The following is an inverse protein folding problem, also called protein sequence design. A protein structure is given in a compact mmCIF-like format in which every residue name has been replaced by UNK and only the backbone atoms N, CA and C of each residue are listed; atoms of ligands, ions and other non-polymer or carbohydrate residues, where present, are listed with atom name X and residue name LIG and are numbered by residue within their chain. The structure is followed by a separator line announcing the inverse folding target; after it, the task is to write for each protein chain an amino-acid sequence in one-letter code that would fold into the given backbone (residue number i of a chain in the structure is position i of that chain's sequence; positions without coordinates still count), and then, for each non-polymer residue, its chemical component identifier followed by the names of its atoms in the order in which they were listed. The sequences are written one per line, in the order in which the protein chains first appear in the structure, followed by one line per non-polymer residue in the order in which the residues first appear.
data_IF_384689990973
#
_entry.id   IF_384689990973
#
_cell.length_a   1.000
_cell.length_b   1.000
_cell.length_c   1.000
_cell.angle_alpha   90.00
_cell.angle_beta   90.00
_cell.angle_gamma   90.00
#
_symmetry.space_group_name_H-M   'P 1'
#
loop_
_entity.id
_entity.type
_entity.pdbx_description
1 polymer ?
#
# COMPACT_ATOMS: atom_id res chain seq x y z
N UNK A 1 -44.46 -36.18 3.02
CA UNK A 1 -45.31 -35.73 1.96
C UNK A 1 -44.63 -34.39 0.92
N UNK A 2 -44.72 -34.75 -0.53
CA UNK A 2 -45.65 -34.28 -1.55
C UNK A 2 -45.84 -32.98 -1.33
N UNK A 3 -45.93 -32.57 -2.66
CA UNK A 3 -45.56 -32.55 -3.97
C UNK A 3 -45.92 -30.96 -4.71
N UNK A 4 -45.61 -30.83 -5.58
CA UNK A 4 -44.44 -31.37 -7.23
C UNK A 4 -43.81 -30.45 -7.84
N UNK A 5 -42.26 -30.43 -8.41
CA UNK A 5 -41.99 -31.02 -9.69
C UNK A 5 -42.53 -30.30 -11.41
N UNK A 6 -41.83 -29.92 -11.69
CA UNK A 6 -42.23 -29.65 -13.07
C UNK A 6 -41.10 -28.95 -13.73
N UNK A 7 -40.41 -29.16 -14.83
CA UNK A 7 -40.87 -29.98 -16.15
C UNK A 7 -39.17 -30.63 -16.83
N UNK A 8 -39.49 -30.27 -17.52
CA UNK A 8 -38.11 -30.87 -18.99
C UNK A 8 -37.89 -30.25 -19.86
N UNK A 9 -36.96 -31.14 -20.24
CA UNK A 9 -35.68 -30.53 -21.71
C UNK A 9 -36.61 -30.64 -22.83
N UNK A 10 -35.73 -29.78 -24.25
CA UNK A 10 -35.99 -31.02 -25.52
C UNK A 10 -35.05 -29.88 -26.20
N UNK A 11 -34.39 -30.81 -27.37
CA UNK A 11 -33.85 -30.06 -28.47
C UNK A 11 -34.17 -29.91 -29.72
N UNK A 12 -33.95 -28.58 -30.51
CA UNK A 12 -33.24 -29.62 -32.24
C UNK A 12 -33.09 -28.25 -33.06
N UNK A 13 -31.41 -28.27 -33.67
CA UNK A 13 -31.40 -28.28 -34.93
C UNK A 13 -31.14 -26.86 -36.13
N UNK A 14 -30.73 -27.19 -37.31
CA UNK A 14 -30.33 -25.95 -38.22
C UNK A 14 -29.28 -25.10 -38.23
N UNK A 15 -28.50 -25.44 -38.85
CA UNK A 15 -27.94 -25.48 -40.13
C UNK A 15 -28.23 -24.25 -41.18
N UNK A 16 -27.46 -23.99 -42.27
CA UNK A 16 -26.47 -23.87 -42.80
C UNK A 16 -26.27 -23.21 -44.47
N UNK A 17 -24.99 -22.36 -44.45
CA UNK A 17 -24.62 -21.41 -45.55
C UNK A 17 -25.76 -21.82 -46.33
N UNK A 18 -25.37 -20.15 -47.36
CA UNK A 18 -25.88 -20.19 -49.12
C UNK A 18 -25.89 -18.26 -48.98
N UNK A 19 -25.37 -18.06 -50.13
CA UNK A 19 -24.41 -17.69 -51.08
C UNK A 19 -24.50 -16.93 -52.36
N UNK A 20 -22.89 -16.06 -52.52
CA UNK A 20 -22.46 -15.77 -53.49
C UNK A 20 -23.48 -14.57 -54.41
N UNK A 21 -22.52 -13.72 -54.79
CA UNK A 21 -23.08 -12.46 -56.30
C UNK A 21 -21.18 -12.29 -56.50
N UNK A 22 -21.56 -12.54 -57.62
CA UNK A 22 -19.85 -12.25 -58.40
C UNK A 22 -19.42 -11.32 -59.80
N UNK A 23 -18.72 -11.18 -60.44
CA UNK A 23 -17.93 -9.74 -61.46
C UNK A 23 -18.01 -8.64 -61.06
N UNK A 24 -17.30 -7.48 -61.87
CA UNK A 24 -16.49 -7.93 -62.73
C UNK A 24 -15.46 -6.84 -63.22
N UNK A 25 -14.22 -7.53 -63.87
CA UNK A 25 -12.99 -6.43 -64.29
C UNK A 25 -13.36 -5.44 -65.16
N UNK A 26 -12.88 -4.47 -65.49
CA UNK A 26 -12.00 -3.99 -66.71
C UNK A 26 -10.70 -3.20 -66.34
N UNK A 27 -10.03 -3.23 -67.66
CA UNK A 27 -8.84 -2.66 -67.41
C UNK A 27 -8.80 -0.95 -68.16
N UNK A 28 -8.31 0.27 -67.91
CA UNK A 28 -7.77 1.21 -68.60
C UNK A 28 -6.55 2.14 -67.88
N UNK A 29 -5.27 2.06 -69.15
CA UNK A 29 -4.39 3.37 -68.71
C UNK A 29 -4.89 4.68 -68.85
N UNK A 30 -3.91 5.66 -67.94
CA UNK A 30 -3.30 6.74 -68.70
C UNK A 30 -2.21 7.76 -67.99
N UNK A 31 -1.20 8.34 -69.05
CA UNK A 31 -0.78 9.18 -68.69
C UNK A 31 -0.83 10.84 -68.40
N UNK A 32 -0.47 11.61 -67.45
CA UNK A 32 0.09 12.76 -67.47
C UNK A 32 1.55 12.77 -66.79
N UNK A 33 2.89 12.81 -66.93
CA UNK A 33 3.51 13.70 -67.42
C UNK A 33 3.96 15.53 -66.77
N UNK A 34 4.89 15.70 -67.39
CA UNK A 34 5.96 16.32 -66.82
C UNK A 34 6.24 18.11 -66.87
N UNK A 35 6.64 18.72 -65.81
CA UNK A 35 7.60 19.73 -66.07
C UNK A 35 7.83 20.42 -64.51
N UNK A 36 9.20 20.21 -64.45
CA UNK A 36 10.68 20.13 -64.91
C UNK A 36 10.91 21.92 -65.10
N UNK A 37 12.19 22.33 -64.02
CA UNK A 37 13.46 22.84 -64.58
C UNK A 37 14.65 22.53 -63.92
N UNK A 38 15.78 22.27 -64.73
CA UNK A 38 16.77 23.11 -65.67
C UNK A 38 17.63 24.17 -64.06
N UNK A 39 19.28 24.02 -64.78
CA UNK A 39 19.94 23.87 -65.66
C UNK A 39 21.34 23.00 -64.62
N UNK A 40 21.97 21.91 -64.95
CA UNK A 40 22.73 21.91 -66.32
C UNK A 40 23.61 23.23 -66.69
N UNK A 41 25.29 22.70 -66.85
CA UNK A 41 25.52 21.57 -67.42
C UNK A 41 27.23 21.99 -67.02
N UNK A 42 28.35 21.05 -67.55
CA UNK A 42 28.50 20.15 -68.85
C UNK A 42 29.66 19.32 -69.21
N UNK A 43 30.18 18.32 -70.02
CA UNK A 43 31.78 18.06 -70.06
C UNK A 43 32.10 16.97 -69.32
N UNK A 44 32.40 15.76 -69.59
CA UNK A 44 32.78 15.21 -70.37
C UNK A 44 32.79 13.64 -70.85
N UNK A 45 32.44 12.88 -72.04
CA UNK A 45 32.87 11.76 -72.45
C UNK A 45 34.79 11.98 -72.72
N UNK A 46 35.32 10.41 -72.62
CA UNK A 46 34.91 9.04 -72.63
C UNK A 46 36.38 8.26 -71.91
N UNK A 47 36.46 6.90 -71.94
CA UNK A 47 36.17 6.04 -72.30
C UNK A 47 36.06 5.11 -71.08
N UNK A 48 36.33 3.48 -71.66
CA UNK A 48 35.77 1.88 -71.29
C UNK A 48 36.73 1.34 -70.77
N UNK A 49 36.01 0.92 -69.35
CA UNK A 49 36.83 -0.68 -68.72
C UNK A 49 35.88 -1.11 -67.91
N UNK A 50 36.00 -2.10 -67.79
CA UNK A 50 35.03 -3.43 -67.40
C UNK A 50 34.50 -3.00 -65.77
N UNK A 51 33.52 -3.24 -65.37
CA UNK A 51 33.02 -2.95 -64.00
C UNK A 51 33.12 -4.45 -63.41
N UNK A 52 34.13 -4.79 -62.50
CA UNK A 52 34.46 -5.79 -61.12
C UNK A 52 33.12 -5.23 -60.44
N UNK A 53 32.29 -6.11 -60.38
CA UNK A 53 30.92 -5.95 -59.06
C UNK A 53 31.95 -6.49 -57.77
N UNK A 54 31.82 -5.25 -56.75
CA UNK A 54 33.27 -5.45 -55.65
C UNK A 54 32.32 -5.67 -54.63
N UNK A 55 32.49 -7.22 -54.30
CA UNK A 55 31.82 -8.08 -53.21
C UNK A 55 32.85 -7.42 -52.08
N UNK A 56 32.04 -6.62 -50.97
CA UNK A 56 32.77 -6.23 -49.33
C UNK A 56 33.62 -7.56 -48.85
N UNK A 57 34.41 -7.45 -48.23
CA UNK A 57 34.98 -8.73 -47.47
C UNK A 57 34.24 -9.18 -46.59
N UNK A 58 34.37 -10.59 -46.03
CA UNK A 58 33.01 -11.74 -45.34
C UNK A 58 33.16 -10.92 -43.87
N UNK A 59 34.50 -10.18 -43.50
CA UNK A 59 34.17 -9.64 -42.15
C UNK A 59 33.48 -8.24 -41.74
N UNK A 60 33.28 -7.66 -42.73
CA UNK A 60 32.55 -6.16 -43.17
C UNK A 60 31.19 -6.04 -42.88
N UNK A 61 30.71 -7.53 -42.71
CA UNK A 61 29.18 -7.68 -42.71
C UNK A 61 29.04 -7.67 -40.88
N UNK A 62 29.43 -8.53 -40.52
CA UNK A 62 29.15 -9.47 -39.00
C UNK A 62 29.24 -7.94 -37.91
N UNK A 63 30.32 -7.27 -38.37
CA UNK A 63 30.94 -5.93 -37.23
C UNK A 63 29.88 -4.88 -36.97
N UNK A 64 28.56 -5.10 -37.40
CA UNK A 64 27.05 -4.08 -37.21
C UNK A 64 26.19 -5.16 -36.35
N UNK A 65 26.15 -6.22 -36.20
CA UNK A 65 25.58 -7.25 -35.53
C UNK A 65 25.73 -7.53 -34.01
N UNK A 66 24.74 -7.24 -33.55
CA UNK A 66 24.51 -7.65 -32.30
C UNK A 66 25.05 -8.90 -31.76
N UNK A 67 25.67 -8.79 -30.64
CA UNK A 67 26.03 -10.21 -30.00
C UNK A 67 25.15 -10.81 -29.29
N UNK A 68 25.74 -12.35 -29.53
CA UNK A 68 24.13 -12.90 -28.62
C UNK A 68 24.94 -13.18 -27.11
N UNK A 69 23.69 -13.29 -26.80
CA UNK A 69 23.68 -13.31 -25.24
C UNK A 69 24.72 -14.25 -24.76
N UNK A 70 25.80 -14.20 -23.54
CA UNK A 70 26.30 -15.02 -23.27
C UNK A 70 26.17 -14.86 -21.37
N UNK A 71 25.83 -14.42 -20.61
CA UNK A 71 25.02 -14.17 -19.39
C UNK A 71 23.59 -14.13 -19.43
N UNK A 72 23.33 -14.44 -18.36
CA UNK A 72 21.71 -14.51 -17.82
C UNK A 72 21.20 -12.77 -18.16
N UNK A 73 22.45 -11.89 -17.62
CA UNK A 73 21.47 -10.54 -17.71
C UNK A 73 21.95 -9.66 -18.75
N UNK A 74 23.06 -10.53 -19.95
CA UNK A 74 22.94 -10.14 -20.90
C UNK A 74 21.41 -10.68 -22.11
N UNK A 75 20.68 -11.55 -21.66
CA UNK A 75 19.32 -11.87 -22.28
C UNK A 75 18.36 -10.83 -21.91
N UNK A 76 18.39 -10.28 -20.99
CA UNK A 76 17.44 -8.37 -20.45
C UNK A 76 17.78 -7.75 -21.37
N UNK A 77 19.14 -7.11 -21.77
CA UNK A 77 19.47 -6.20 -22.40
C UNK A 77 19.69 -6.44 -23.73
N UNK A 78 18.83 -7.72 -24.75
CA UNK A 78 18.70 -8.19 -25.83
C UNK A 78 18.09 -7.05 -27.31
N UNK A 79 18.44 -6.51 -28.20
CA UNK A 79 17.55 -6.00 -28.85
C UNK A 79 16.55 -7.21 -29.97
N UNK A 80 15.37 -6.88 -29.76
CA UNK A 80 14.73 -7.60 -30.56
C UNK A 80 15.13 -7.15 -32.25
N UNK A 81 14.99 -8.59 -32.79
CA UNK A 81 15.22 -8.52 -34.25
C UNK A 81 14.25 -8.71 -35.49
N UNK A 82 14.60 -8.37 -36.72
CA UNK A 82 13.62 -8.24 -38.05
C UNK A 82 12.67 -9.51 -37.84
N UNK A 83 12.56 -10.27 -37.29
CA UNK A 83 11.47 -11.37 -37.05
C UNK A 83 11.06 -11.39 -35.81
N UNK A 84 10.95 -10.46 -34.82
CA UNK A 84 10.70 -10.89 -33.37
C UNK A 84 8.97 -10.43 -33.04
N UNK A 85 8.65 -11.73 -32.43
CA UNK A 85 7.15 -11.95 -32.53
C UNK A 85 6.09 -12.24 -32.63
N UNK A 86 6.44 -12.58 -34.54
CA UNK A 86 5.84 -12.66 -35.63
C UNK A 86 6.22 -14.23 -35.63
N UNK A 87 5.00 -15.24 -35.77
CA UNK A 87 5.15 -16.46 -35.87
C UNK A 87 5.55 -17.29 -37.30
N UNK A 88 7.23 -17.83 -37.63
CA UNK A 88 7.13 -18.39 -38.68
C UNK A 88 5.93 -19.30 -39.14
N UNK A 89 5.77 -19.15 -40.76
CA UNK A 89 4.96 -19.46 -41.20
C UNK A 89 3.45 -18.14 -41.19
N UNK A 90 3.30 -17.46 -41.44
CA UNK A 90 2.90 -16.29 -41.18
C UNK A 90 2.59 -16.57 -43.20
N UNK A 91 2.07 -16.47 -44.06
CA UNK A 91 2.22 -16.45 -45.63
C UNK A 91 2.78 -14.99 -45.96
N UNK A 92 3.08 -13.97 -45.17
CA UNK A 92 4.50 -13.31 -45.79
C UNK A 92 5.46 -13.45 -45.18
N UNK A 93 5.98 -14.40 -44.61
CA UNK A 93 7.22 -14.87 -43.42
C UNK A 93 8.00 -15.37 -44.40
N UNK A 94 8.11 -16.35 -45.07
CA UNK A 94 8.97 -17.40 -46.31
C UNK A 94 9.42 -16.43 -46.86
N UNK A 95 9.03 -15.66 -47.96
CA UNK A 95 8.99 -14.76 -48.84
C UNK A 95 10.43 -13.71 -48.38
N UNK A 96 10.02 -13.16 -47.06
CA UNK A 96 10.92 -12.38 -46.20
C UNK A 96 12.69 -12.22 -45.32
N UNK A 97 11.90 -13.69 -45.41
CA UNK A 97 13.64 -14.66 -44.39
C UNK A 97 14.16 -14.91 -45.17
N UNK A 98 13.57 -15.60 -46.87
CA UNK A 98 15.06 -15.81 -47.56
C UNK A 98 15.63 -14.72 -48.55
N UNK A 99 14.79 -13.48 -49.02
CA UNK A 99 15.59 -12.57 -49.26
C UNK A 99 16.67 -11.39 -48.13
N UNK A 100 16.31 -11.62 -47.09
CA UNK A 100 16.97 -11.24 -45.50
C UNK A 100 18.36 -11.80 -45.97
N UNK A 101 18.03 -13.09 -45.71
CA UNK A 101 19.66 -13.76 -45.61
C UNK A 101 20.73 -14.29 -47.18
N UNK A 102 19.39 -14.01 -48.56
CA UNK A 102 20.81 -13.70 -49.56
C UNK A 102 21.31 -13.00 -49.44
N UNK A 103 21.47 -11.63 -48.74
CA UNK A 103 22.36 -10.67 -48.30
C UNK A 103 23.07 -10.87 -47.30
N UNK A 104 23.78 -12.25 -46.79
CA UNK A 104 24.79 -12.68 -46.12
C UNK A 104 25.32 -13.57 -46.59
N UNK A 105 26.90 -12.69 -46.34
CA UNK A 105 27.71 -14.29 -46.71
C UNK A 105 27.40 -15.61 -46.88
N UNK A 106 27.58 -16.59 -47.72
CA UNK A 106 27.25 -17.68 -46.78
C UNK A 106 28.40 -18.51 -46.10
N UNK A 107 28.07 -20.13 -45.74
CA UNK A 107 28.77 -20.57 -45.13
C UNK A 107 29.72 -21.40 -46.24
N UNK A 108 31.11 -21.19 -46.05
CA UNK A 108 31.96 -22.41 -46.36
C UNK A 108 31.07 -23.53 -46.48
N UNK A 109 32.42 -24.30 -47.67
CA UNK A 109 32.55 -26.60 -47.83
C UNK A 109 32.58 -26.65 -46.12
N UNK A 110 33.63 -26.18 -45.97
CA UNK A 110 33.78 -26.59 -43.89
C UNK A 110 34.38 -25.25 -43.23
N UNK A 111 33.33 -24.88 -42.68
CA UNK A 111 33.54 -23.40 -41.51
C UNK A 111 34.27 -23.86 -40.87
N UNK A 112 34.68 -23.12 -40.30
CA UNK A 112 35.62 -22.93 -38.87
C UNK A 112 34.72 -22.58 -37.60
N UNK A 113 34.68 -22.47 -36.51
CA UNK A 113 33.93 -22.55 -35.16
C UNK A 113 33.65 -21.03 -35.41
N UNK A 114 34.45 -19.68 -35.58
CA UNK A 114 34.25 -18.74 -36.09
C UNK A 114 33.16 -18.54 -37.02
N UNK A 115 33.51 -18.94 -38.04
CA UNK A 115 32.14 -18.49 -39.10
C UNK A 115 31.18 -19.73 -38.82
N UNK A 116 30.89 -20.63 -37.87
CA UNK A 116 29.90 -20.88 -37.24
C UNK A 116 29.26 -19.80 -36.33
N UNK A 117 30.02 -19.12 -35.67
CA UNK A 117 29.66 -18.00 -34.70
C UNK A 117 29.03 -17.01 -35.43
N UNK A 118 29.62 -16.39 -36.31
CA UNK A 118 29.20 -15.16 -36.87
C UNK A 118 27.97 -15.50 -37.60
N UNK A 119 27.83 -16.45 -38.11
CA UNK A 119 26.71 -16.84 -38.99
C UNK A 119 25.67 -16.94 -38.21
N UNK A 120 25.53 -17.84 -36.83
CA UNK A 120 24.76 -18.08 -36.02
C UNK A 120 24.38 -17.02 -35.00
N UNK A 121 25.37 -16.08 -35.16
CA UNK A 121 25.29 -14.01 -34.29
C UNK A 121 24.10 -13.43 -35.77
N UNK A 122 24.26 -13.95 -36.85
CA UNK A 122 23.51 -13.51 -37.67
C UNK A 122 21.97 -13.91 -37.57
N UNK A 123 21.60 -15.22 -37.55
CA UNK A 123 20.68 -15.59 -37.41
C UNK A 123 20.09 -15.84 -36.16
N UNK A 124 20.67 -15.64 -34.94
CA UNK A 124 20.07 -15.09 -33.87
C UNK A 124 19.90 -13.59 -33.75
N UNK A 125 20.20 -12.79 -34.72
CA UNK A 125 20.20 -11.38 -34.51
C UNK A 125 18.69 -11.27 -35.32
N UNK A 126 18.38 -12.16 -36.03
CA UNK A 126 17.08 -11.76 -36.92
C UNK A 126 15.70 -12.57 -36.40
N UNK A 127 16.07 -13.20 -34.92
CA UNK A 127 14.69 -14.45 -34.77
C UNK A 127 15.03 -13.28 -32.85
N UNK A 128 15.52 -12.76 -32.84
CA UNK A 128 15.90 -11.89 -31.16
C UNK A 128 14.47 -11.67 -30.92
N UNK A 129 14.01 -11.75 -29.36
CA UNK A 129 13.00 -10.98 -29.01
C UNK A 129 12.95 -10.26 -28.22
N UNK A 130 12.24 -9.01 -27.90
CA UNK A 130 12.32 -8.25 -26.21
C UNK A 130 11.49 -9.19 -25.21
N UNK A 131 12.52 -8.85 -24.26
CA UNK A 131 12.14 -9.67 -22.94
C UNK A 131 11.64 -8.62 -22.07
N UNK A 132 10.34 -8.84 -21.27
CA UNK A 132 9.50 -8.29 -20.16
C UNK A 132 10.85 -7.65 -19.07
N UNK A 133 10.94 -6.49 -18.99
CA UNK A 133 12.21 -6.12 -17.82
C UNK A 133 11.73 -6.16 -16.51
N UNK A 134 12.17 -7.11 -15.49
CA UNK A 134 12.04 -7.29 -14.34
C UNK A 134 12.12 -6.10 -13.55
N UNK A 135 12.83 -4.85 -13.85
CA UNK A 135 12.92 -3.31 -12.91
C UNK A 135 11.87 -2.81 -13.06
N UNK A 136 10.78 -3.04 -14.30
CA UNK A 136 9.64 -2.75 -13.92
C UNK A 136 8.17 -3.03 -13.05
N UNK A 137 8.11 -4.35 -12.83
CA UNK A 137 8.31 -4.58 -11.45
C UNK A 137 8.48 -4.80 -10.07
N UNK A 138 9.62 -4.52 -10.12
CA UNK A 138 10.01 -3.80 -8.77
C UNK A 138 9.88 -2.70 -8.50
N UNK A 139 10.27 -1.60 -9.68
CA UNK A 139 9.37 0.01 -9.45
C UNK A 139 7.89 0.10 -9.18
N UNK A 140 7.17 -0.85 -9.81
CA UNK A 140 5.82 -0.98 -9.11
C UNK A 140 5.72 -1.47 -7.72
N UNK A 141 6.28 -2.72 -7.47
CA UNK A 141 6.01 -2.73 -5.64
C UNK A 141 7.18 -1.53 -4.94
N UNK A 142 7.78 -1.12 -4.95
CA UNK A 142 8.48 0.12 -4.35
C UNK A 142 7.45 1.06 -4.06
N UNK A 143 6.34 1.29 -5.23
CA UNK A 143 5.46 2.50 -5.40
C UNK A 143 4.32 1.98 -4.24
N UNK A 144 4.02 0.93 -4.99
CA UNK A 144 2.43 -0.11 -4.07
C UNK A 144 2.72 0.28 -2.53
N UNK A 145 4.20 -0.22 -2.28
CA UNK A 145 4.46 -0.76 -0.46
C UNK A 145 5.31 0.49 -0.69
N UNK A 146 5.08 1.73 -0.79
CA UNK A 146 5.60 2.72 -0.37
C UNK A 146 4.51 3.36 0.59
N UNK A 147 5.05 3.91 2.35
CA UNK A 147 4.07 4.58 2.82
C UNK A 147 2.94 3.38 3.43
N UNK A 148 2.30 4.37 4.80
CA UNK A 148 1.83 3.48 5.34
C UNK A 148 0.25 3.86 5.18
N UNK A 149 -0.60 2.75 5.72
CA UNK A 149 -1.93 3.76 5.62
C UNK A 149 -2.52 4.76 6.13
N UNK A 150 -3.08 5.90 5.91
CA UNK A 150 -3.77 6.76 6.42
C UNK A 150 -4.55 6.65 7.41
N UNK A 151 -4.98 7.11 8.78
CA UNK A 151 -5.79 6.33 9.80
C UNK A 151 -6.66 7.85 9.31
N UNK A 152 -7.95 7.28 9.88
CA UNK A 152 -9.05 8.22 9.57
C UNK A 152 -9.19 9.39 10.57
N UNK A 153 -8.13 9.66 12.22
CA UNK A 153 -8.60 10.67 12.41
C UNK A 153 -7.37 11.28 13.19
N UNK A 154 -6.96 12.30 13.11
CA UNK A 154 -5.63 13.11 13.48
C UNK A 154 -5.33 12.96 14.68
N UNK A 155 -6.34 13.45 15.21
CA UNK A 155 -6.46 13.42 16.73
C UNK A 155 -5.96 12.67 17.91
N UNK A 156 -5.72 11.30 17.31
CA UNK A 156 -5.62 10.48 18.36
C UNK A 156 -3.95 9.76 17.73
N UNK A 157 -3.03 10.63 18.37
CA UNK A 157 -1.67 9.79 17.72
C UNK A 157 -1.07 9.27 19.12
N UNK A 158 -1.28 7.89 19.47
CA UNK A 158 -1.33 6.66 20.58
C UNK A 158 -0.01 6.50 21.25
N UNK A 159 0.53 7.19 22.12
CA UNK A 159 1.78 6.85 22.96
C UNK A 159 2.26 5.46 23.80
N UNK A 160 3.09 5.34 23.80
CA UNK A 160 3.85 3.75 24.83
C UNK A 160 3.26 3.89 26.07
N UNK A 161 3.05 4.84 26.71
CA UNK A 161 2.54 5.40 28.14
C UNK A 161 0.99 5.80 27.55
N UNK A 162 -0.01 4.79 27.98
CA UNK A 162 -1.71 6.06 28.36
C UNK A 162 -1.61 5.65 29.83
N UNK A 163 -1.58 7.66 30.47
CA UNK A 163 -2.25 7.66 31.26
C UNK A 163 -3.41 8.18 31.20
N UNK A 164 -4.60 7.85 32.17
CA UNK A 164 -5.54 8.09 32.51
C UNK A 164 -6.07 8.64 33.46
N UNK A 165 -6.64 9.97 33.54
CA UNK A 165 -7.14 10.43 34.86
C UNK A 165 -8.54 10.43 34.66
N UNK A 166 -9.49 10.11 35.97
CA UNK A 166 -10.84 10.34 36.01
C UNK A 166 -10.54 11.91 36.94
N UNK A 167 -11.24 12.53 36.54
CA UNK A 167 -11.39 13.98 37.27
C UNK A 167 -13.01 13.76 37.88
N UNK A 168 -13.24 13.68 38.90
CA UNK A 168 -14.81 13.36 39.44
C UNK A 168 -15.37 14.71 40.09
N UNK A 169 -16.55 15.25 40.06
CA UNK A 169 -16.98 16.25 40.93
C UNK A 169 -17.75 15.33 41.78
N UNK A 170 -17.74 16.41 43.25
CA UNK A 170 -18.22 15.24 44.11
C UNK A 170 -18.69 16.58 44.99
N UNK A 171 -19.40 17.90 44.33
CA UNK A 171 -19.99 19.04 45.03
C UNK A 171 -21.49 18.58 45.38
N UNK A 172 -21.86 19.34 45.96
CA UNK A 172 -23.22 18.64 46.50
C UNK A 172 -24.33 18.69 46.00
N UNK A 173 -24.49 19.14 44.46
CA UNK A 173 -25.41 18.78 43.73
C UNK A 173 -25.32 17.01 43.06
N UNK A 174 -24.34 16.61 43.18
CA UNK A 174 -24.13 15.03 42.40
C UNK A 174 -25.24 14.48 43.61
N UNK A 175 -25.56 14.65 44.50
CA UNK A 175 -26.33 14.10 45.42
C UNK A 175 -27.75 13.80 44.96
N UNK A 176 -28.24 14.98 43.89
CA UNK A 176 -29.35 15.07 43.20
C UNK A 176 -30.01 13.24 42.85
N UNK A 177 -31.19 12.66 43.21
CA UNK A 177 -31.75 11.74 42.30
C UNK A 177 -32.39 11.61 41.00
N UNK A 178 -31.39 10.86 40.18
CA UNK A 178 -32.10 10.69 38.93
C UNK A 178 -32.20 9.67 38.29
N UNK A 179 -33.84 8.81 38.50
CA UNK A 179 -33.82 7.10 38.18
C UNK A 179 -34.14 6.50 39.53
N UNK A 180 -33.98 7.34 40.85
CA UNK A 180 -33.88 6.21 42.18
C UNK A 180 -32.58 5.82 42.42
N UNK A 181 -31.05 6.90 41.93
CA UNK A 181 -29.58 6.64 42.23
C UNK A 181 -29.54 8.21 42.40
N UNK A 182 -28.41 8.46 43.44
CA UNK A 182 -27.99 9.55 43.03
C UNK A 182 -26.63 9.86 41.95
N UNK A 183 -26.68 11.03 41.15
CA UNK A 183 -25.96 11.40 40.24
C UNK A 183 -24.75 10.90 40.16
N UNK A 184 -23.76 10.96 41.64
CA UNK A 184 -22.91 10.10 41.88
C UNK A 184 -22.42 8.84 41.90
N UNK A 185 -23.80 7.87 42.33
CA UNK A 185 -23.94 6.09 42.19
C UNK A 185 -23.77 6.36 40.80
N UNK A 186 -24.56 7.02 39.70
CA UNK A 186 -24.23 6.81 38.38
C UNK A 186 -23.31 6.80 37.69
N UNK A 187 -22.29 7.94 38.02
CA UNK A 187 -20.71 8.19 37.93
C UNK A 187 -20.10 7.13 38.68
N UNK A 188 -20.18 6.94 39.83
CA UNK A 188 -19.32 5.73 40.19
C UNK A 188 -19.49 4.78 39.42
N UNK A 189 -20.52 4.16 39.28
CA UNK A 189 -21.17 2.81 38.51
C UNK A 189 -20.53 2.80 36.94
N UNK A 190 -20.53 4.05 35.61
CA UNK A 190 -20.03 4.12 34.94
C UNK A 190 -18.88 4.13 34.50
N UNK A 191 -17.78 4.95 35.82
CA UNK A 191 -16.44 5.18 35.73
C UNK A 191 -15.88 3.80 35.93
N UNK A 192 -16.06 2.63 36.36
CA UNK A 192 -15.65 1.00 37.16
C UNK A 192 -16.11 0.77 35.65
N UNK A 193 -17.03 0.79 34.91
CA UNK A 193 -17.28 -0.13 33.91
C UNK A 193 -16.27 0.22 32.69
N UNK A 194 -15.99 1.38 32.49
CA UNK A 194 -15.06 1.89 31.38
C UNK A 194 -13.90 1.38 31.77
N UNK A 195 -13.35 1.77 32.73
CA UNK A 195 -11.96 1.20 33.63
C UNK A 195 -11.51 -0.53 33.58
N UNK A 196 -12.76 -1.23 33.86
CA UNK A 196 -12.44 -2.52 33.58
C UNK A 196 -12.04 -2.83 32.17
N UNK A 197 -12.49 -1.94 31.56
CA UNK A 197 -12.11 -2.64 29.83
C UNK A 197 -11.12 -1.25 29.48
N UNK A 198 -10.19 -0.71 30.30
CA UNK A 198 -9.22 -0.08 29.52
C UNK A 198 -7.83 -1.25 29.57
N UNK A 199 -7.19 -0.51 28.72
CA UNK A 199 -5.88 -1.52 27.91
C UNK A 199 -5.23 -1.82 29.55
N UNK A 200 -4.35 -3.25 29.71
CA UNK A 200 -3.90 -3.30 30.90
C UNK A 200 -2.67 -3.02 31.04
N UNK A 201 -2.02 -2.11 30.10
CA UNK A 201 -0.69 -1.39 30.73
C UNK A 201 -0.98 0.53 30.71
N UNK A 202 -1.80 0.63 30.80
CA UNK A 202 -2.47 2.06 30.99
C UNK A 202 -2.45 2.30 32.67
N UNK A 203 -1.92 3.31 32.95
CA UNK A 203 -1.62 3.89 34.62
C UNK A 203 -3.19 4.45 34.50
N UNK A 204 -3.94 4.17 35.62
CA UNK A 204 -5.29 4.98 35.80
C UNK A 204 -5.03 6.06 37.63
N UNK A 205 -5.91 7.13 37.16
CA UNK A 205 -5.64 7.91 38.63
C UNK A 205 -7.21 7.93 38.76
N UNK A 206 -7.62 8.79 40.23
CA UNK A 206 -8.86 9.13 40.18
C UNK A 206 -8.42 10.31 40.75
N UNK A 207 -8.99 11.73 40.55
CA UNK A 207 -8.88 12.55 41.41
C UNK A 207 -10.28 13.07 41.92
N UNK A 208 -10.69 13.74 42.89
CA UNK A 208 -12.02 14.40 43.35
C UNK A 208 -11.95 15.34 43.83
N UNK A 209 -13.01 16.28 43.84
CA UNK A 209 -12.79 17.59 44.25
C UNK A 209 -14.50 18.49 44.88
N UNK A 210 -14.46 18.58 46.20
CA UNK A 210 -15.65 19.43 46.48
C UNK A 210 -16.45 18.57 47.79
N UNK A 211 -16.08 17.39 47.85
CA UNK A 211 -16.08 16.05 48.90
C UNK A 211 -15.88 16.74 50.74
N UNK A 212 -15.60 17.69 50.82
CA UNK A 212 -15.09 18.98 51.79
C UNK A 212 -15.96 20.17 52.51
N UNK A 213 -16.68 19.85 53.51
CA UNK A 213 -16.81 21.19 54.13
C UNK A 213 -18.43 20.85 52.98
N UNK A 214 -19.26 21.69 52.99
CA UNK A 214 -20.12 21.82 52.89
C UNK A 214 -20.74 23.31 51.60
N UNK A 215 -21.69 22.47 51.22
CA UNK A 215 -21.95 23.90 49.66
C UNK A 215 -22.46 25.18 50.75
N UNK A 216 -21.80 25.67 52.15
CA UNK A 216 -22.48 26.46 52.52
C UNK A 216 -20.97 27.86 52.43
N UNK A 217 -21.33 29.30 52.24
CA UNK A 217 -20.24 30.25 51.73
C UNK A 217 -19.09 30.01 53.33
N UNK A 218 -19.68 29.68 54.18
CA UNK A 218 -18.43 29.52 55.46
C UNK A 218 -17.54 28.16 54.92
N UNK A 219 -17.59 27.16 54.25
CA UNK A 219 -16.95 26.29 53.35
C UNK A 219 -16.63 26.80 52.82
N UNK A 220 -17.03 27.43 51.91
CA UNK A 220 -16.51 27.65 50.40
C UNK A 220 -14.50 27.25 50.10
N UNK A 221 -14.40 28.37 51.34
CA UNK A 221 -12.42 28.57 51.16
C UNK A 221 -12.76 26.95 51.83
N UNK A 222 -12.57 26.31 52.35
CA UNK A 222 -12.26 24.91 52.91
C UNK A 222 -12.47 23.73 51.65
N UNK A 223 -13.72 24.12 50.88
CA UNK A 223 -13.82 23.20 50.03
C UNK A 223 -12.92 23.32 48.54
N UNK A 224 -12.87 24.56 48.11
CA UNK A 224 -12.07 25.29 47.12
C UNK A 224 -11.12 24.99 46.91
N UNK A 225 -10.18 24.69 48.49
CA UNK A 225 -8.81 24.39 48.93
C UNK A 225 -8.67 22.42 48.79
N UNK A 226 -9.38 22.04 48.49
CA UNK A 226 -9.24 20.49 48.37
C UNK A 226 -9.82 19.82 47.35
N UNK A 227 -8.65 19.46 46.60
CA UNK A 227 -8.50 18.42 45.45
C UNK A 227 -7.66 17.31 45.91
N UNK A 228 -8.54 16.28 45.49
CA UNK A 228 -7.45 14.83 46.30
C UNK A 228 -7.45 13.67 45.53
N UNK A 229 -6.46 13.35 44.94
CA UNK A 229 -6.23 12.35 44.06
C UNK A 229 -6.18 10.98 44.89
N UNK A 230 -6.79 10.46 44.76
CA UNK A 230 -7.35 8.96 45.80
C UNK A 230 -6.99 7.63 45.25
N UNK A 231 -6.41 7.61 44.14
CA UNK A 231 -6.37 6.55 42.87
C UNK A 231 -4.75 7.26 42.64
N UNK A 232 -3.30 6.76 43.14
CA UNK A 232 -2.74 7.80 42.23
C UNK A 232 -2.43 6.83 40.71
N UNK A 233 -1.53 7.54 39.63
CA UNK A 233 -1.10 6.90 38.67
C UNK A 233 -0.58 5.40 38.57
N UNK A 234 -1.30 4.02 38.94
CA UNK A 234 -0.66 3.11 38.79
C UNK A 234 -1.98 1.99 37.69
N UNK A 235 -1.28 0.67 37.29
CA UNK A 235 -2.59 0.29 36.98
C UNK A 235 -3.64 -0.27 37.08
N UNK A 236 -4.99 -0.46 36.75
CA UNK A 236 -6.09 -0.86 36.95
C UNK A 236 -6.18 -1.61 37.70
N UNK A 237 -6.03 -1.49 39.53
CA UNK A 237 -6.22 -2.30 40.19
C UNK A 237 -8.07 -2.64 40.79
N UNK A 238 -8.88 -3.15 40.52
CA UNK A 238 -10.38 -3.15 40.58
C UNK A 238 -10.86 -2.91 42.20
N UNK A 239 -9.84 -3.71 43.15
CA UNK A 239 -10.47 -3.95 44.35
C UNK A 239 -10.11 -2.42 45.25
N UNK A 240 -8.83 -2.14 44.52
CA UNK A 240 -8.13 -0.58 45.15
C UNK A 240 -8.65 0.67 44.87
N UNK A 241 -9.73 0.64 43.67
CA UNK A 241 -10.28 1.28 42.51
C UNK A 241 -11.06 1.62 43.32
N UNK A 242 -11.78 0.72 43.16
CA UNK A 242 -13.48 0.45 43.89
C UNK A 242 -13.26 1.16 45.35
N UNK A 243 -12.23 0.85 46.12
CA UNK A 243 -12.04 1.62 47.35
C UNK A 243 -11.93 2.83 47.66
N UNK A 244 -10.97 3.63 46.64
CA UNK A 244 -10.86 4.70 46.06
C UNK A 244 -11.76 5.48 45.90
N UNK A 245 -12.88 5.06 45.16
CA UNK A 245 -14.02 5.58 44.34
C UNK A 245 -14.99 5.85 45.80
N UNK A 246 -14.85 4.71 46.69
CA UNK A 246 -16.03 4.65 47.66
C UNK A 246 -15.53 5.55 48.95
N UNK A 247 -14.24 5.98 48.98
CA UNK A 247 -13.78 6.53 50.23
C UNK A 247 -14.21 8.34 50.47
N UNK A 248 -14.90 8.59 49.74
CA UNK A 248 -15.95 9.65 49.81
C UNK A 248 -17.37 10.16 49.13
N UNK A 249 -18.07 11.09 49.38
CA UNK A 249 -19.02 11.24 50.03
C UNK A 249 -19.61 13.16 48.90
N UNK A 250 -20.39 13.21 48.53
CA UNK A 250 -20.63 14.81 47.79
C UNK A 250 -21.03 15.87 48.98
N UNK A 251 -20.61 16.77 48.72
CA UNK A 251 -20.74 17.93 49.49
C UNK A 251 -20.33 19.63 49.44
N UNK A 252 -19.67 19.95 48.91
CA UNK A 252 -19.28 21.07 48.71
C UNK A 252 -19.08 21.78 47.67
N UNK A 253 -17.98 22.64 46.68
CA UNK A 253 -18.22 23.23 45.84
C UNK A 253 -16.94 22.58 44.74
N UNK A 254 -17.34 23.32 43.63
CA UNK A 254 -16.44 23.21 42.44
C UNK A 254 -15.51 24.04 42.10
N UNK A 255 -14.61 23.76 42.08
CA UNK A 255 -12.92 23.96 41.60
C UNK A 255 -12.79 23.58 40.85
N UNK A 256 -12.80 23.50 39.45
CA UNK A 256 -12.38 22.85 38.32
C UNK A 256 -11.10 23.09 38.15
N UNK A 257 -10.71 24.32 37.61
CA UNK A 257 -9.52 25.26 37.86
C UNK A 257 -8.11 24.74 38.58
N UNK A 258 -8.98 24.46 39.91
CA UNK A 258 -8.07 23.91 40.91
C UNK A 258 -7.37 22.39 40.63
N UNK A 259 -8.77 21.78 39.95
CA UNK A 259 -8.46 19.70 39.79
C UNK A 259 -7.57 19.69 38.35
N UNK A 260 -7.77 20.63 37.66
CA UNK A 260 -6.72 20.73 36.15
C UNK A 260 -5.77 21.27 36.59
N UNK A 261 -4.91 22.13 37.53
CA UNK A 261 -3.83 22.41 38.27
C UNK A 261 -3.36 21.62 38.94
N UNK A 262 -3.84 20.64 39.67
CA UNK A 262 -3.27 19.69 40.71
C UNK A 262 -3.47 18.60 39.69
N UNK A 263 -4.11 18.16 38.80
CA UNK A 263 -3.88 17.08 37.42
C UNK A 263 -2.72 17.44 36.97
N UNK A 264 -2.00 18.96 36.20
CA UNK A 264 -0.97 19.49 35.77
C UNK A 264 0.31 19.05 36.85
N UNK A 265 -0.33 19.17 37.77
CA UNK A 265 1.26 18.51 38.80
C UNK A 265 1.29 17.14 39.02
N UNK A 266 0.61 16.55 38.81
CA UNK A 266 0.47 14.81 38.82
C UNK A 266 0.76 14.30 37.45
N UNK A 267 0.89 14.31 36.39
CA UNK A 267 1.00 14.32 35.10
C UNK A 267 2.53 15.28 34.97
N UNK A 268 3.36 15.84 35.82
CA UNK A 268 4.63 16.46 35.36
C UNK A 268 5.57 15.47 35.27
N UNK A 269 5.49 14.16 35.69
CA UNK A 269 6.10 12.72 34.77
C UNK A 269 6.14 12.35 33.75
N UNK A 270 4.33 12.74 33.28
CA UNK A 270 4.34 11.93 31.76
C UNK A 270 4.20 12.78 30.75
N UNK A 271 5.11 13.21 29.89
CA UNK A 271 5.55 14.04 29.02
C UNK A 271 5.05 13.86 27.86
N UNK A 272 4.40 14.21 26.93
CA UNK A 272 3.77 14.44 25.73
C UNK A 272 4.20 13.57 24.60
N UNK A 273 5.85 13.34 24.77
CA UNK A 273 6.59 13.19 23.39
C UNK A 273 6.20 11.42 23.64
N UNK A 274 6.05 10.80 25.10
CA UNK A 274 6.18 9.62 25.43
C UNK A 274 4.68 8.79 25.92
N UNK A 275 4.21 10.08 26.22
CA UNK A 275 3.09 9.39 27.18
C UNK A 275 1.57 10.53 25.95
N UNK A 276 0.68 9.15 26.46
CA UNK A 276 -1.06 9.81 26.39
C UNK A 276 -1.54 10.37 27.32
N UNK A 277 -1.80 11.12 27.32
CA UNK A 277 -2.36 11.79 29.15
C UNK A 277 -3.78 12.01 28.35
N UNK A 278 -4.77 11.08 29.28
CA UNK A 278 -6.37 11.19 29.00
C UNK A 278 -6.75 11.93 30.31
N UNK A 279 -7.92 12.90 30.01
CA UNK A 279 -8.25 13.25 31.65
C UNK A 279 -9.93 13.20 31.44
N UNK A 280 -10.87 12.39 31.96
CA UNK A 280 -12.12 12.24 31.99
C UNK A 280 -12.58 13.14 32.99
N UNK A 281 -13.15 14.42 32.99
CA UNK A 281 -13.71 15.51 33.90
C UNK A 281 -15.26 15.18 33.76
N UNK A 282 -15.97 14.48 34.90
CA UNK A 282 -17.56 13.93 35.10
C UNK A 282 -17.75 15.10 35.90
N UNK A 283 -18.26 16.32 35.28
CA UNK A 283 -18.83 17.21 36.33
C UNK A 283 -20.50 17.46 36.23
N UNK A 284 -21.37 18.14 37.11
CA UNK A 284 -22.89 18.39 36.95
C UNK A 284 -22.84 20.04 36.95
N UNK A 285 -21.70 21.11 37.22
CA UNK A 285 -21.47 22.22 37.53
C UNK A 285 -20.87 23.04 36.73
N UNK A 286 -21.22 24.39 37.02
CA UNK A 286 -20.13 25.90 36.77
C UNK A 286 -18.65 25.78 37.49
N UNK A 287 -17.80 26.52 37.02
CA UNK A 287 -16.52 26.66 38.39
C UNK A 287 -17.38 27.30 39.52
N UNK A 288 -16.73 27.61 40.79
CA UNK A 288 -17.55 28.03 41.89
C UNK A 288 -16.49 28.64 42.62
N UNK A 289 -15.60 28.45 42.45
CA UNK A 289 -14.60 28.50 43.41
C UNK A 289 -13.49 29.32 42.88
N UNK A 290 -13.92 30.36 42.09
CA UNK A 290 -13.61 32.12 41.21
C UNK A 290 -12.79 31.95 40.89
N UNK A 291 -12.22 31.06 40.28
CA UNK A 291 -11.56 30.23 38.86
C UNK A 291 -11.93 30.63 37.66
N UNK A 292 -10.69 30.12 36.59
CA UNK A 292 -11.01 29.76 35.02
C UNK A 292 -11.06 28.81 34.21
N UNK A 293 -11.72 27.79 34.38
CA UNK A 293 -10.91 26.89 34.07
C UNK A 293 -10.55 26.68 32.33
N UNK A 294 -11.53 27.32 31.73
CA UNK A 294 -11.41 27.43 30.27
C UNK A 294 -9.75 28.13 29.67
N UNK A 295 -9.53 29.59 30.48
CA UNK A 295 -8.02 29.87 30.41
C UNK A 295 -7.03 28.79 30.80
N UNK A 296 -7.65 28.22 31.86
CA UNK A 296 -6.62 27.07 32.59
C UNK A 296 -6.00 25.70 31.42
N UNK A 297 -7.32 25.75 30.38
CA UNK A 297 -6.96 24.66 29.87
C UNK A 297 -6.48 24.66 28.54
N UNK A 298 -6.57 26.21 27.89
CA UNK A 298 -5.61 26.57 26.68
C UNK A 298 -3.79 26.18 27.73
N UNK A 299 -3.60 26.95 28.79
CA UNK A 299 -2.46 26.73 29.55
C UNK A 299 -2.28 25.25 29.76
N UNK A 300 -2.95 24.34 29.85
CA UNK A 300 -2.90 23.32 29.93
C UNK A 300 -2.18 22.12 28.94
N UNK A 301 -2.72 22.59 27.47
CA UNK A 301 -3.14 21.96 26.04
C UNK A 301 -1.36 22.42 25.77
N UNK A 302 -1.20 23.49 25.91
CA UNK A 302 0.12 24.62 25.63
C UNK A 302 1.11 23.66 26.02
N UNK A 303 0.90 23.27 26.92
CA UNK A 303 2.09 22.49 28.18
C UNK A 303 3.26 21.18 27.47
N UNK A 304 3.88 20.90 28.12
CA UNK A 304 4.52 19.65 27.48
C UNK A 304 4.00 18.31 27.87
N UNK A 305 2.39 18.14 28.78
CA UNK A 305 2.19 17.44 28.77
C UNK A 305 1.18 17.46 27.57
N UNK A 306 0.81 17.83 26.84
CA UNK A 306 -0.48 17.83 25.96
C UNK A 306 -1.75 17.10 26.54
N UNK A 307 -2.20 17.49 27.38
CA UNK A 307 -3.58 16.75 28.30
C UNK A 307 -4.52 16.48 26.98
N UNK A 308 -5.44 15.35 26.47
CA UNK A 308 -6.74 15.39 25.95
C UNK A 308 -7.65 15.62 27.01
N UNK A 309 -8.66 16.58 27.03
CA UNK A 309 -9.49 16.72 28.02
C UNK A 309 -10.89 16.28 28.07
N UNK A 310 -11.48 15.09 27.62
CA UNK A 310 -12.84 14.60 28.16
C UNK A 310 -13.77 15.28 28.70
N UNK A 311 -14.70 16.12 28.69
CA UNK A 311 -15.49 16.68 29.62
C UNK A 311 -17.37 15.78 29.65
N UNK A 312 -17.59 15.12 30.46
CA UNK A 312 -19.03 14.83 30.41
C UNK A 312 -19.55 15.50 31.28
N UNK A 313 -20.96 16.24 31.11
CA UNK A 313 -21.42 16.96 31.75
C UNK A 313 -22.76 15.97 32.22
N UNK A 314 -22.93 16.19 33.61
CA UNK A 314 -23.82 15.68 33.95
C UNK A 314 -24.96 16.09 34.41
N UNK A 315 -26.17 16.26 33.80
CA UNK A 315 -27.60 16.58 34.29
C UNK A 315 -27.39 18.80 34.10
N UNK A 316 -26.44 18.74 33.45
CA UNK A 316 -25.89 19.92 33.62
C UNK A 316 -26.90 21.61 32.89
N UNK A 317 -26.38 23.10 33.39
CA UNK A 317 -27.78 23.62 32.69
C UNK A 317 -26.64 24.37 31.50
N UNK A 318 -27.50 25.20 30.90
CA UNK A 318 -26.61 26.00 29.55
C UNK A 318 -25.41 27.19 30.24
N UNK A 319 -25.17 27.26 31.35
CA UNK A 319 -24.03 27.90 31.51
C UNK A 319 -22.97 26.83 32.00
N UNK A 320 -23.20 25.84 32.84
CA UNK A 320 -22.21 24.80 32.64
C UNK A 320 -21.92 23.96 31.30
N UNK A 321 -23.30 23.98 30.82
CA UNK A 321 -22.58 23.36 29.38
C UNK A 321 -21.67 24.19 28.34
N UNK A 322 -21.87 25.29 28.17
CA UNK A 322 -20.63 26.31 27.63
C UNK A 322 -19.54 26.21 28.28
N UNK A 323 -19.33 26.52 29.33
CA UNK A 323 -18.05 26.75 30.06
C UNK A 323 -17.42 25.22 29.65
N UNK A 324 -18.11 23.72 30.59
CA UNK A 324 -17.40 22.83 30.00
C UNK A 324 -16.89 22.39 28.62
N UNK A 325 -17.72 22.88 27.46
CA UNK A 325 -17.54 22.53 26.64
C UNK A 325 -16.29 23.05 25.55
N UNK A 326 -16.47 24.59 26.29
CA UNK A 326 -15.34 25.67 25.93
C UNK A 326 -13.73 24.98 26.65
N UNK A 327 -13.84 24.26 27.78
CA UNK A 327 -12.81 23.46 28.21
C UNK A 327 -12.64 22.30 27.23
N UNK A 328 -13.29 21.20 26.65
CA UNK A 328 -12.91 20.12 25.98
C UNK A 328 -12.20 21.03 24.79
N UNK A 329 -12.92 21.94 24.49
CA UNK A 329 -12.46 22.63 22.90
C UNK A 329 -10.93 23.20 23.15
N UNK A 330 -10.81 23.54 24.00
CA UNK A 330 -9.01 24.41 24.10
C UNK A 330 -8.43 22.93 24.43
N UNK A 331 -8.56 21.84 24.61
CA UNK A 331 -7.76 20.55 24.89
C UNK A 331 -7.56 19.68 23.71
N UNK A 332 -8.28 19.62 22.65
CA UNK A 332 -8.89 18.57 21.62
C UNK A 332 -9.49 17.65 22.19
N UNK A 333 -10.67 17.80 23.29
CA UNK A 333 -10.99 16.80 23.60
C UNK A 333 -12.17 16.93 23.58
N UNK A 334 -13.22 15.74 23.42
CA UNK A 334 -14.78 15.47 23.15
C UNK A 334 -15.47 16.53 24.03
N UNK A 335 -16.55 16.95 24.26
CA UNK A 335 -17.61 17.29 25.47
C UNK A 335 -18.78 16.31 25.00
N UNK A 336 -19.26 15.98 25.51
CA UNK A 336 -21.19 15.25 25.73
C UNK A 336 -21.60 15.87 27.22
N UNK A 337 -22.89 15.92 26.84
CA UNK A 337 -23.84 16.07 27.81
C UNK A 337 -25.10 14.69 27.72
N UNK A 338 -24.52 14.44 29.11
CA UNK A 338 -25.45 13.22 30.11
C UNK A 338 -25.96 13.34 30.82
N UNK A 339 -27.88 12.65 30.70
CA UNK A 339 -28.70 12.71 31.74
C UNK A 339 -29.11 11.51 32.73
N UNK A 340 -28.82 10.40 32.38
CA UNK A 340 -28.65 9.22 33.02
C UNK A 340 -27.65 8.24 33.16
N UNK A 341 -27.57 7.01 33.50
CA UNK A 341 -26.21 6.38 33.07
C UNK A 341 -25.87 5.56 32.02
N UNK A 342 -27.50 5.04 31.06
CA UNK A 342 -26.82 4.68 30.05
C UNK A 342 -26.12 5.61 28.79
N UNK A 343 -26.24 6.80 28.95
CA UNK A 343 -25.96 7.30 28.16
C UNK A 343 -24.51 7.87 28.47
N UNK A 344 -24.16 7.85 30.14
CA UNK A 344 -22.77 8.05 30.29
C UNK A 344 -21.84 6.85 30.31
N UNK A 345 -22.60 5.21 30.16
CA UNK A 345 -22.27 4.19 29.67
C UNK A 345 -21.96 4.55 27.92
N UNK A 346 -23.03 4.87 27.03
CA UNK A 346 -22.60 5.07 25.59
C UNK A 346 -21.38 5.63 25.68
N UNK A 347 -21.13 6.99 26.21
CA UNK A 347 -19.63 8.04 25.75
C UNK A 347 -18.58 7.22 26.14
N UNK A 348 -18.54 6.46 27.48
CA UNK A 348 -17.28 5.58 27.60
C UNK A 348 -16.98 4.56 26.89
N UNK A 349 -17.72 3.90 26.63
CA UNK A 349 -17.66 2.71 25.48
C UNK A 349 -17.30 3.36 23.95
N UNK A 350 -18.00 4.46 23.76
CA UNK A 350 -16.80 5.55 22.56
C UNK A 350 -15.51 5.42 22.57
N UNK A 351 -14.84 5.88 23.89
CA UNK A 351 -14.10 6.17 24.67
C UNK A 351 -13.08 4.76 24.84
N UNK A 352 -13.65 3.62 24.59
CA UNK A 352 -13.02 2.52 24.44
C UNK A 352 -12.93 2.11 22.94
N UNK A 353 -13.72 2.37 22.12
CA UNK A 353 -13.89 1.80 20.84
C UNK A 353 -12.44 3.12 20.53
N UNK A 354 -12.41 3.89 20.57
CA UNK A 354 -11.21 5.09 20.39
C UNK A 354 -10.10 4.43 20.91
N UNK A 355 -9.64 3.62 21.70
CA UNK A 355 -8.38 2.74 22.30
C UNK A 355 -8.19 1.76 21.75
N UNK A 356 -9.62 0.49 21.28
CA UNK A 356 -9.20 -0.14 20.58
C UNK A 356 -8.93 -0.17 18.95
N UNK A 357 -9.82 0.78 18.50
CA UNK A 357 -9.44 0.88 16.91
C UNK A 357 -7.52 1.40 16.46
N UNK A 358 -7.36 1.29 17.15
CA UNK A 358 -5.58 1.29 16.95
C UNK A 358 -4.72 0.28 16.59
N UNK A 359 -5.03 -0.66 17.70
CA UNK A 359 -4.58 -2.22 17.62
C UNK A 359 -5.64 -2.80 16.11
N UNK A 360 -6.98 -2.68 15.70
CA UNK A 360 -7.62 -3.09 14.57
C UNK A 360 -6.96 -2.38 13.66
N UNK A 361 -6.32 -1.06 13.65
CA UNK A 361 -5.90 -0.10 12.71
C UNK A 361 -4.27 -1.29 11.88
N UNK A 362 -3.38 -1.58 12.89
CA UNK A 362 -2.42 -2.16 12.80
C UNK A 362 -2.34 -3.53 12.23
N UNK A 363 -3.48 -4.53 12.42
CA UNK A 363 -3.40 -5.63 12.18
C UNK A 363 -4.54 -5.49 10.61
N UNK A 364 -5.34 -4.56 10.87
CA UNK A 364 -5.80 -4.58 8.95
C UNK A 364 -4.43 -4.05 8.13
N UNK A 365 -3.74 -3.04 8.73
CA UNK A 365 -2.29 -2.70 7.86
C UNK A 365 -1.15 -3.86 7.84
N UNK A 366 -1.04 -4.97 8.24
CA UNK A 366 -0.48 -5.77 8.33
C UNK A 366 -1.18 -6.96 6.71
N UNK A 367 -2.31 -6.82 7.32
CA UNK A 367 -3.04 -7.62 6.69
C UNK A 367 -3.03 -7.32 5.17
N UNK A 368 -2.74 -6.02 4.98
CA UNK A 368 -2.67 -5.18 3.52
C UNK A 368 -1.81 -5.33 3.02
N UNK A 369 -0.53 -5.48 3.92
CA UNK A 369 0.46 -6.06 3.68
C UNK A 369 0.83 -7.44 3.14
N UNK A 370 -0.05 -8.18 3.69
CA UNK A 370 0.41 -9.78 3.24
C UNK A 370 -0.71 -9.98 1.86
N UNK A 371 -1.72 -8.87 1.86
CA UNK A 371 -2.51 -9.03 0.57
C UNK A 371 -1.71 -8.38 -0.60
N UNK A 372 -0.73 -7.10 -0.42
CA UNK A 372 0.36 -7.00 -1.35
C UNK A 372 1.60 -8.09 -1.91
N UNK A 373 1.58 -9.08 -1.08
CA UNK A 373 2.18 -9.96 -0.90
C UNK A 373 1.42 -11.28 -1.72
N UNK A 374 0.26 -11.41 -1.76
CA UNK A 374 -0.26 -12.32 -2.81
C UNK A 374 -0.31 -11.92 -4.55
N UNK A 375 -0.76 -10.25 -3.98
CA UNK A 375 -0.81 -10.04 -5.70
C UNK A 375 0.92 -9.91 -6.39
N UNK A 376 1.58 -9.60 -5.14
CA UNK A 376 3.06 -9.70 -6.04
C UNK A 376 3.21 -10.88 -6.10
N UNK A 377 2.91 -12.07 -5.53
CA UNK A 377 2.92 -13.62 -6.16
C UNK A 377 2.19 -13.84 -7.86
N UNK A 378 1.09 -13.31 -8.04
CA UNK A 378 0.62 -13.04 -9.28
C UNK A 378 1.45 -12.21 -10.27
N UNK A 379 1.58 -11.55 -9.65
CA UNK A 379 3.02 -10.22 -10.96
C UNK A 379 3.70 -11.20 -11.52
N UNK A 380 4.10 -12.03 -10.04
CA UNK A 380 5.77 -13.16 -11.08
C UNK A 380 5.33 -13.83 -11.62
N UNK A 381 3.84 -14.53 -11.47
CA UNK A 381 3.39 -15.76 -12.36
C UNK A 381 3.24 -15.47 -13.51
N UNK A 382 2.60 -13.88 -13.68
CA UNK A 382 2.11 -13.20 -14.71
C UNK A 382 3.95 -12.93 -15.68
N UNK A 383 4.82 -12.57 -15.28
CA UNK A 383 6.13 -11.88 -15.52
C UNK A 383 6.83 -13.78 -15.94
N UNK A 384 6.36 -14.77 -15.15
CA UNK A 384 7.37 -15.83 -15.80
C UNK A 384 6.17 -16.36 -17.22
N UNK A 385 5.13 -16.17 -17.05
CA UNK A 385 4.55 -16.83 -18.62
C UNK A 385 4.93 -16.03 -19.63
N UNK A 386 4.70 -14.74 -19.72
CA UNK A 386 4.94 -13.34 -20.43
C UNK A 386 6.54 -14.05 -21.00
N UNK A 387 7.68 -14.17 -20.60
CA UNK A 387 9.10 -14.31 -20.09
C UNK A 387 9.04 -15.64 -20.81
N UNK A 388 8.50 -16.90 -20.55
CA UNK A 388 8.44 -18.12 -21.06
C UNK A 388 8.23 -18.24 -22.45
N UNK A 389 7.14 -17.42 -22.60
CA UNK A 389 6.55 -17.24 -24.16
C UNK A 389 7.26 -16.60 -25.13
N UNK A 390 8.20 -15.38 -24.90
CA UNK A 390 8.81 -14.80 -25.50
C UNK A 390 10.09 -15.65 -25.85
N UNK A 391 10.79 -16.90 -24.65
CA UNK A 391 11.56 -17.60 -25.46
C UNK A 391 10.88 -18.67 -26.44
N UNK A 392 9.98 -19.49 -25.75
CA UNK A 392 9.41 -20.32 -26.72
C UNK A 392 9.33 -19.63 -28.38
N UNK A 393 8.85 -18.07 -28.15
CA UNK A 393 9.00 -17.81 -29.85
C UNK A 393 10.14 -17.31 -30.52
N UNK A 394 11.28 -16.80 -29.68
CA UNK A 394 12.56 -16.71 -30.05
C UNK A 394 13.49 -18.48 -30.53
N UNK A 395 13.36 -19.13 -29.37
CA UNK A 395 13.17 -20.44 -29.60
C UNK A 395 12.77 -20.94 -31.00
N UNK A 396 11.74 -21.15 -30.83
CA UNK A 396 10.91 -21.73 -32.23
C UNK A 396 11.21 -20.83 -34.06
N UNK A 397 11.48 -19.61 -33.35
CA UNK A 397 11.67 -18.43 -34.68
C UNK A 397 13.13 -18.92 -35.22
N UNK A 398 14.37 -18.84 -34.15
CA UNK A 398 15.54 -19.68 -34.42
C UNK A 398 15.28 -20.81 -35.29
N UNK A 399 15.09 -21.93 -34.55
CA UNK A 399 14.45 -23.35 -34.79
C UNK A 399 14.06 -23.30 -36.72
N UNK A 400 12.98 -22.43 -37.18
CA UNK A 400 12.52 -22.16 -38.29
C UNK A 400 12.94 -21.89 -39.18
N UNK A 401 14.22 -20.57 -38.75
CA UNK A 401 14.91 -20.38 -39.79
C UNK A 401 16.43 -21.45 -40.31
N UNK A 402 16.71 -21.78 -39.03
CA UNK A 402 18.10 -22.74 -39.46
C UNK A 402 17.48 -24.23 -40.17
N UNK A 403 16.16 -24.53 -39.57
CA UNK A 403 15.25 -25.55 -40.38
C UNK A 403 15.16 -25.17 -41.86
N UNK A 404 14.39 -24.26 -42.15
CA UNK A 404 14.31 -23.70 -43.51
C UNK A 404 15.26 -23.62 -44.10
N UNK A 405 15.93 -22.78 -44.18
CA UNK A 405 17.76 -22.28 -45.21
C UNK A 405 18.38 -24.11 -45.28
N UNK A 406 18.12 -25.50 -44.77
CA UNK A 406 18.18 -26.15 -44.88
C UNK A 406 17.16 -27.25 -45.76
N UNK A 407 16.53 -26.56 -46.47
CA UNK A 407 15.09 -27.03 -46.90
C UNK A 407 15.14 -26.97 -48.51
N UNK A 408 15.12 -24.96 -48.66
CA UNK A 408 15.98 -24.92 -49.74
C UNK A 408 17.48 -24.69 -50.23
N UNK A 409 18.23 -25.93 -49.96
CA UNK A 409 19.47 -26.16 -49.84
C UNK A 409 21.12 -24.89 -49.62
N UNK A 410 20.27 -23.69 -48.43
CA UNK A 410 21.30 -22.55 -48.74
C UNK A 410 22.15 -22.98 -47.31
N UNK A 411 22.23 -23.84 -47.32
CA UNK A 411 23.00 -24.65 -45.83
C UNK A 411 22.96 -26.52 -45.82
N UNK A 412 23.94 -26.99 -45.38
CA UNK A 412 24.11 -28.51 -45.66
C UNK A 412 23.32 -28.55 -44.17
N UNK A 413 23.03 -30.47 -44.30
CA UNK A 413 22.31 -31.22 -43.04
C UNK A 413 23.07 -31.23 -42.18
N UNK A 414 24.61 -30.82 -42.23
CA UNK A 414 25.79 -30.45 -41.00
C UNK A 414 25.64 -29.28 -40.35
N UNK A 415 25.61 -28.47 -41.64
CA UNK A 415 25.50 -26.75 -41.06
C UNK A 415 24.55 -26.66 -39.80
N UNK A 416 23.14 -27.30 -40.55
CA UNK A 416 21.85 -27.17 -39.90
C UNK A 416 22.08 -27.67 -38.40
N UNK A 417 22.80 -28.86 -37.89
CA UNK A 417 23.47 -29.91 -37.33
C UNK A 417 24.05 -28.78 -36.09
N UNK A 418 25.61 -28.57 -36.31
CA UNK A 418 26.28 -27.50 -35.78
C UNK A 418 25.14 -26.12 -35.40
N UNK A 419 24.28 -25.70 -36.34
CA UNK A 419 23.79 -24.43 -35.99
C UNK A 419 22.58 -24.58 -34.99
N UNK A 420 22.02 -26.09 -35.13
CA UNK A 420 21.43 -26.18 -33.92
C UNK A 420 21.65 -26.63 -32.58
N UNK A 421 23.01 -27.03 -32.12
CA UNK A 421 23.74 -27.24 -31.52
C UNK A 421 23.92 -26.05 -30.32
N UNK A 422 24.24 -25.20 -31.11
CA UNK A 422 24.56 -23.29 -30.87
C UNK A 422 22.94 -23.04 -30.12
N UNK A 423 21.94 -23.48 -31.24
CA UNK A 423 20.13 -22.67 -30.30
C UNK A 423 20.00 -23.56 -29.15
N UNK A 424 20.16 -24.97 -29.11
CA UNK A 424 20.15 -25.33 -27.74
C UNK A 424 20.87 -24.92 -26.44
N UNK A 425 22.30 -24.47 -26.38
CA UNK A 425 23.28 -23.86 -25.79
C UNK A 425 22.54 -22.21 -25.37
N UNK A 426 21.97 -21.65 -26.00
CA UNK A 426 21.21 -20.16 -26.22
C UNK A 426 19.64 -20.82 -25.41
N UNK A 427 19.27 -21.57 -25.69
CA UNK A 427 18.07 -22.20 -24.71
C UNK A 427 18.03 -22.65 -23.40
N UNK A 428 18.84 -23.03 -23.33
CA UNK A 428 19.59 -23.02 -22.24
C UNK A 428 20.03 -22.19 -20.97
N UNK A 429 21.11 -21.62 -21.34
CA UNK A 429 21.60 -19.90 -21.11
C UNK A 429 19.51 -19.04 -20.59
N UNK A 430 18.47 -19.01 -21.48
CA UNK A 430 17.44 -18.49 -21.45
C UNK A 430 16.68 -19.00 -20.24
N UNK A 431 16.74 -20.13 -20.17
CA UNK A 431 15.79 -21.12 -18.99
C UNK A 431 16.32 -20.89 -17.78
N UNK A 432 17.68 -20.61 -17.95
CA UNK A 432 18.69 -20.31 -16.58
C UNK A 432 18.57 -19.01 -16.23
N UNK A 433 18.19 -17.68 -16.96
CA UNK A 433 17.89 -16.55 -16.98
C UNK A 433 16.60 -16.45 -16.63
N UNK A 434 15.30 -17.04 -16.98
CA UNK A 434 13.75 -17.14 -16.04
C UNK A 434 14.42 -17.63 -14.85
N UNK A 435 14.64 -18.22 -14.42
CA UNK A 435 14.73 -18.98 -12.87
C UNK A 435 15.71 -17.97 -12.31
N UNK A 436 16.62 -17.33 -12.82
CA UNK A 436 17.36 -16.30 -11.82
C UNK A 436 16.66 -15.17 -11.49
N UNK A 437 15.76 -15.01 -12.50
CA UNK A 437 15.38 -13.67 -12.84
C UNK A 437 13.98 -13.84 -11.54
N UNK A 438 13.37 -15.24 -11.66
CA UNK A 438 12.36 -15.51 -10.91
C UNK A 438 12.96 -15.36 -9.27
N UNK A 439 13.83 -16.02 -9.53
CA UNK A 439 14.24 -15.83 -7.48
C UNK A 439 14.89 -14.41 -6.81
N UNK A 440 15.50 -13.72 -7.77
CA UNK A 440 15.80 -12.72 -7.12
C UNK A 440 14.58 -11.38 -7.32
N UNK A 441 13.69 -11.73 -8.45
CA UNK A 441 12.00 -11.20 -7.74
C UNK A 441 11.38 -11.94 -6.84
N UNK A 442 11.35 -13.16 -6.37
CA UNK A 442 10.59 -13.77 -5.30
C UNK A 442 11.55 -12.80 -4.28
N UNK A 443 12.85 -12.78 -4.08
CA UNK A 443 13.79 -12.13 -2.79
C UNK A 443 13.10 -10.87 -2.97
N UNK A 444 13.12 -9.70 -3.80
CA UNK A 444 12.49 -8.16 -3.93
C UNK A 444 11.39 -8.32 -3.08
N UNK A 445 10.37 -9.20 -3.67
CA UNK A 445 9.61 -9.22 -2.94
C UNK A 445 9.05 -8.79 -1.42
N UNK A 446 9.80 -10.62 -0.91
CA UNK A 446 10.22 -10.60 0.51
C UNK A 446 10.46 -9.56 1.44
N UNK A 447 11.61 -9.31 0.47
CA UNK A 447 12.48 -7.55 1.11
C UNK A 447 11.56 -6.64 1.75
N UNK A 448 10.74 -6.38 0.40
CA UNK A 448 9.88 -5.13 0.22
C UNK A 448 8.87 -5.16 1.05
N UNK A 449 8.11 -6.55 1.56
CA UNK A 449 7.35 -7.00 2.41
C UNK A 449 7.43 -6.61 4.10
N UNK A 450 8.72 -7.14 4.02
CA UNK A 450 9.43 -7.25 5.49
C UNK A 450 9.84 -5.53 5.77
N UNK A 451 10.46 -4.48 4.79
CA UNK A 451 9.92 -3.09 5.00
C UNK A 451 9.06 -2.43 5.24
N UNK A 452 8.17 -2.91 4.22
CA UNK A 452 6.58 -2.28 4.67
C UNK A 452 6.06 -2.96 5.92
N UNK A 453 6.25 -4.32 6.28
CA UNK A 453 5.82 -4.16 7.60
C UNK A 453 6.67 -4.17 8.76
N UNK A 454 7.91 -3.74 8.63
CA UNK A 454 8.94 -2.81 9.51
C UNK A 454 8.31 -1.36 9.54
N UNK A 455 7.89 -0.27 8.70
CA UNK A 455 7.34 0.58 8.57
C UNK A 455 6.04 1.09 9.17
N UNK A 456 5.12 -0.49 9.18
CA UNK A 456 4.23 -0.07 9.97
C UNK A 456 4.08 -0.61 11.69
N UNK A 457 5.32 -1.15 11.65
CA UNK A 457 5.25 -1.29 13.16
C UNK A 457 6.10 -0.52 13.58
N UNK A 458 7.44 0.17 12.85
CA UNK A 458 7.45 1.61 13.13
C UNK A 458 6.89 2.86 13.48
N UNK A 459 5.73 2.88 12.78
CA UNK A 459 4.49 3.54 12.73
C UNK A 459 3.86 3.39 13.68
N UNK A 460 3.59 2.44 13.99
CA UNK A 460 2.99 1.98 15.47
C UNK A 460 3.56 1.72 16.63
N UNK A 461 4.66 1.50 16.67
CA UNK A 461 5.33 2.05 17.65
C UNK A 461 6.28 3.74 17.71
N UNK A 462 5.98 4.11 16.47
CA UNK A 462 6.25 6.23 17.02
C UNK A 462 5.36 6.44 17.03
N UNK A 463 3.99 6.20 16.94
CA UNK A 463 2.56 6.77 17.58
C UNK A 463 2.89 6.50 18.95
N UNK A 464 2.99 5.04 18.84
CA UNK A 464 2.97 4.26 20.29
C UNK A 464 4.48 3.79 21.85
N UNK A 465 5.54 5.44 21.13
CA UNK A 465 6.85 5.94 21.85
C UNK A 465 6.98 7.44 22.22
#
# INVERSE_FOLDING_TARGET
MHSRRIYMKKYLFVWLLLALVLSGCNSAEQKADNQNKSQGTEKKEKDASETKENKKPKEDFYINISEVPNSVEAVIGQSPGTFAGEPIRSEEFEPTLFKEVENAPPLSEHPSEEEYDQYFKYLYSLAAVDFPDPQDLVKKWEYSMSGTPNTTDERYQFKDNYNIEIILDSSGSMKNDVEGKTQMDLAKQAINDFLSTAPGEANVSLRVYGHKGSGSDQDKKMSCSRVEQVYGFDKYNKEQFDKALNSFEPSGWTPIEGALKASKEAFSKFDSKNNTNLIYLVSDGVETCDGNPVEFAKTFADSNIKPIVNVIGFNVDGAAQKQLKSLADNTNGIYTTVTNAKQLEEEFDRAKDVLESWEDWKDDALNDADAKKVDANFDILSYTNDYSLMADIQNNNLYGIIADLSLEDVITIEHKKELMERKENVKDLIDESEKKIKEDLEMSRDKNIDQLKKEINEKYSTNIN
#
